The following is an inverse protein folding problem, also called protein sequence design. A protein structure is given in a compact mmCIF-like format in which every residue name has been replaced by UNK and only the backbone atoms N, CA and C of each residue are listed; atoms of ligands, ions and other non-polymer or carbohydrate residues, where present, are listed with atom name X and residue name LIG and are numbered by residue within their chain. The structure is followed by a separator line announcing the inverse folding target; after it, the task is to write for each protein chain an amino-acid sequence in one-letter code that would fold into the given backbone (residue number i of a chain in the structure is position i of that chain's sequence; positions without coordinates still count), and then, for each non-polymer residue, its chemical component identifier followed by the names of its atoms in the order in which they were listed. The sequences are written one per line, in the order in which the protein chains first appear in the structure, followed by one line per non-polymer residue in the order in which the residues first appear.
data_IF_490579849898
#
_entry.id   IF_490579849898
#
_cell.length_a   1.000
_cell.length_b   1.000
_cell.length_c   1.000
_cell.angle_alpha   90.00
_cell.angle_beta   90.00
_cell.angle_gamma   90.00
#
_symmetry.space_group_name_H-M   'P 1'
#
loop_
_entity.id
_entity.type
_entity.pdbx_description
1 polymer ?
#
# COMPACT_ATOMS: atom_id res chain seq x y z
N UNK A 1 -21.90 -5.50 15.29
CA UNK A 1 -20.59 -5.19 15.46
C UNK A 1 -19.78 -4.01 15.45
N UNK A 2 -19.16 -3.44 16.04
CA UNK A 2 -18.35 -2.07 16.03
C UNK A 2 -16.37 -2.11 16.06
N UNK A 3 -15.91 -1.47 15.08
CA UNK A 3 -14.72 -1.32 15.89
C UNK A 3 -14.00 -0.26 16.48
N UNK A 4 -13.20 0.07 17.41
CA UNK A 4 -13.02 1.20 17.89
C UNK A 4 -11.08 1.51 18.01
N UNK A 5 -11.01 2.35 17.47
CA UNK A 5 -9.41 3.25 17.67
C UNK A 5 -9.45 3.92 18.06
N UNK A 6 -8.06 4.38 18.46
CA UNK A 6 -7.90 6.36 19.00
C UNK A 6 -7.61 7.13 17.77
N UNK A 7 -8.35 8.20 18.45
CA UNK A 7 -8.01 9.22 17.69
C UNK A 7 -6.69 9.71 17.03
N UNK A 8 -6.44 9.72 15.53
CA UNK A 8 -5.50 9.64 15.05
C UNK A 8 -4.62 11.35 15.19
N UNK A 9 -5.62 12.10 15.05
CA UNK A 9 -5.15 14.27 15.09
C UNK A 9 -6.08 14.43 13.31
N UNK A 10 -5.93 15.42 13.33
CA UNK A 10 -6.75 16.20 11.94
C UNK A 10 -5.75 16.18 11.04
N UNK A 11 -4.56 15.58 10.50
CA UNK A 11 -3.41 15.55 9.74
C UNK A 11 -3.47 14.25 8.83
N UNK A 12 -4.58 13.88 8.45
CA UNK A 12 -4.59 12.34 8.25
C UNK A 12 -3.95 12.39 6.17
N UNK A 13 -3.30 11.31 6.12
CA UNK A 13 -2.61 11.04 4.93
C UNK A 13 -2.82 9.84 4.15
N UNK A 14 -3.38 9.93 2.97
CA UNK A 14 -3.53 8.72 2.01
C UNK A 14 -2.11 8.70 1.36
N UNK A 15 -0.77 7.77 2.03
CA UNK A 15 0.32 7.62 0.72
C UNK A 15 0.54 6.93 -0.29
N UNK A 16 -0.16 5.83 -0.01
CA UNK A 16 -0.27 5.15 -1.45
C UNK A 16 -1.96 4.03 -1.50
N UNK A 17 -2.26 3.70 -2.87
CA UNK A 17 -3.20 2.86 -3.11
C UNK A 17 -3.18 1.47 -2.71
N UNK A 18 -3.78 0.71 -3.00
CA UNK A 18 -3.95 -0.65 -3.22
C UNK A 18 -3.62 -1.35 -4.68
N UNK A 19 -3.93 -0.35 -5.86
CA UNK A 19 -3.21 -0.30 -6.72
C UNK A 19 -1.95 0.21 -7.20
N UNK A 20 -1.03 0.52 -6.37
CA UNK A 20 0.13 1.13 -6.36
C UNK A 20 0.43 2.49 -6.63
N UNK A 21 -0.56 2.98 -6.82
CA UNK A 21 -0.21 4.89 -6.99
C UNK A 21 0.40 5.16 -5.81
N UNK A 22 1.58 5.63 -5.54
CA UNK A 22 1.87 6.67 -4.55
C UNK A 22 1.68 8.15 -4.90
N UNK A 23 1.01 8.77 -3.66
CA UNK A 23 0.53 9.77 -3.78
C UNK A 23 1.31 11.08 -2.86
N UNK A 24 0.66 12.11 -3.16
CA UNK A 24 1.46 13.56 -2.51
C UNK A 24 1.55 13.28 -1.34
N UNK A 25 2.37 14.06 -0.46
CA UNK A 25 3.75 14.52 -0.50
C UNK A 25 4.27 13.64 -0.82
N UNK A 26 5.23 13.71 -2.12
CA UNK A 26 6.54 12.30 -3.08
C UNK A 26 7.18 11.90 -1.36
N UNK A 27 7.80 12.40 -0.86
CA UNK A 27 8.96 11.99 0.32
C UNK A 27 7.99 11.26 1.09
N UNK A 28 7.09 11.49 1.98
CA UNK A 28 6.56 10.33 2.57
C UNK A 28 5.87 9.14 1.62
N UNK A 29 5.18 9.52 0.70
CA UNK A 29 5.16 8.06 -0.27
C UNK A 29 6.10 7.63 -0.67
N UNK A 30 7.17 8.17 -0.90
CA UNK A 30 8.64 7.00 -1.08
C UNK A 30 8.76 6.01 0.16
N UNK A 31 8.57 6.16 1.30
CA UNK A 31 8.64 5.46 2.61
C UNK A 31 8.02 4.88 2.83
N UNK A 32 6.63 4.43 2.05
CA UNK A 32 5.53 3.75 2.10
C UNK A 32 5.62 3.28 1.00
N UNK A 33 5.97 3.33 -0.25
CA UNK A 33 6.42 2.42 -1.37
C UNK A 33 7.51 1.46 -1.17
N UNK A 34 8.96 1.90 -0.47
CA UNK A 34 9.63 1.19 0.18
C UNK A 34 9.07 0.00 1.37
N UNK A 35 8.47 0.77 2.04
CA UNK A 35 7.77 -0.60 3.18
C UNK A 35 6.54 -1.59 2.54
N UNK A 36 6.24 -1.00 1.29
CA UNK A 36 5.28 -2.30 -0.02
C UNK A 36 6.51 -2.91 -0.40
N UNK A 37 7.12 -2.68 -0.90
CA UNK A 37 8.42 -3.32 -1.58
C UNK A 37 8.95 -4.23 -0.66
N UNK A 38 9.23 -3.88 0.94
CA UNK A 38 10.06 -4.57 2.05
C UNK A 38 8.91 -5.96 2.13
N UNK A 39 7.92 -5.59 2.15
CA UNK A 39 6.89 -6.91 2.65
C UNK A 39 6.29 -7.99 1.24
N UNK A 40 6.56 -7.10 0.42
CA UNK A 40 6.48 -8.26 -0.51
C UNK A 40 7.60 -8.93 -0.51
N UNK A 41 9.02 -8.63 -0.41
CA UNK A 41 10.43 -9.51 -0.15
C UNK A 41 10.57 -10.15 0.95
N UNK A 42 10.23 -9.63 2.35
CA UNK A 42 10.37 -10.20 3.49
C UNK A 42 9.02 -11.55 3.45
N UNK A 43 8.50 -11.51 2.71
CA UNK A 43 7.15 -12.48 2.55
C UNK A 43 7.34 -13.63 1.42
N UNK A 44 8.42 -13.52 0.92
CA UNK A 44 9.20 -14.30 -0.19
C UNK A 44 8.04 -14.03 -1.34
N UNK A 45 7.51 -13.27 -1.60
CA UNK A 45 6.21 -12.57 -2.77
C UNK A 45 4.69 -13.31 -2.27
N UNK A 46 4.45 -13.66 -1.15
CA UNK A 46 3.29 -13.93 -0.70
C UNK A 46 2.14 -12.98 -0.55
N UNK A 47 2.89 -11.98 -0.44
CA UNK A 47 2.10 -10.86 0.35
C UNK A 47 2.77 -9.16 0.05
N UNK A 48 1.55 -8.21 -0.22
CA UNK A 48 2.17 -7.04 -0.56
C UNK A 48 1.11 -6.37 0.75
N UNK A 49 2.06 -5.24 0.87
CA UNK A 49 1.14 -4.28 2.04
C UNK A 49 0.80 -3.02 1.31
N UNK A 50 -0.13 -2.44 1.10
CA UNK A 50 -0.43 -1.28 0.34
C UNK A 50 -1.69 -0.69 1.17
N UNK A 51 -2.10 0.58 0.13
CA UNK A 51 -3.50 1.71 1.14
C UNK A 51 -2.70 2.07 1.85
N UNK A 52 -1.63 2.46 2.11
CA UNK A 52 -0.60 3.09 3.92
C UNK A 52 -1.57 4.29 3.28
N UNK A 53 -2.09 4.39 5.42
CA UNK A 53 -2.77 5.69 5.20
C UNK A 53 -2.81 6.13 6.69
N UNK A 54 -2.96 7.17 7.38
CA UNK A 54 -2.62 7.88 8.83
C UNK A 54 -2.38 9.25 8.80
N UNK A 55 -1.39 8.81 9.56
CA UNK A 55 -0.62 10.50 10.23
C UNK A 55 0.37 10.04 10.24
N UNK A 56 1.48 11.49 9.98
CA UNK A 56 3.20 11.69 10.30
C UNK A 56 3.08 12.16 11.37
N UNK A 57 3.63 11.77 12.09
CA UNK A 57 4.13 12.70 13.79
C UNK A 57 5.85 12.84 13.21
N UNK A 58 6.57 13.80 14.12
CA UNK A 58 7.64 14.13 13.71
C UNK A 58 8.76 12.95 13.51
N UNK A 59 8.45 11.84 14.47
CA UNK A 59 9.55 11.24 14.23
C UNK A 59 8.92 9.61 13.96
N UNK A 60 7.75 9.35 13.77
CA UNK A 60 7.02 8.32 13.71
C UNK A 60 5.57 8.58 12.68
N UNK A 61 5.67 7.78 11.58
CA UNK A 61 4.03 7.25 11.24
C UNK A 61 2.94 6.17 11.89
N UNK A 62 2.10 6.86 12.29
CA UNK A 62 1.11 5.73 13.04
C UNK A 62 -0.05 5.79 11.70
N UNK A 63 -0.30 4.31 11.01
CA UNK A 63 -1.11 3.64 10.16
C UNK A 63 -2.21 3.23 10.52
N UNK A 64 -3.35 3.71 9.72
CA UNK A 64 -4.46 2.32 10.18
C UNK A 64 -5.00 2.08 8.33
N UNK A 65 -6.03 1.38 8.71
CA UNK A 65 -6.68 0.05 7.79
C UNK A 65 -5.91 0.40 6.65
N UNK A 66 -4.48 -0.30 6.77
CA UNK A 66 -3.98 -0.91 5.94
C UNK A 66 -4.55 -2.34 4.87
N UNK A 67 -4.05 -2.30 3.43
CA UNK A 67 -4.64 -3.05 2.74
C UNK A 67 -3.55 -4.57 2.52
N UNK A 68 -3.81 -5.82 2.53
CA UNK A 68 -3.02 -6.56 2.26
C UNK A 68 -3.31 -7.33 0.98
N UNK A 69 -2.45 -7.16 -0.36
CA UNK A 69 -2.94 -8.04 -1.20
C UNK A 69 -2.11 -9.52 -1.20
N UNK A 70 -2.91 -10.82 -1.41
CA UNK A 70 -2.14 -11.93 -1.42
C UNK A 70 -2.09 -12.94 -2.44
N UNK A 71 -1.46 -13.78 -2.50
CA UNK A 71 -1.88 -14.64 -3.76
C UNK A 71 -3.28 -15.40 -3.89
N UNK A 72 -3.81 -15.70 -3.08
CA UNK A 72 -5.24 -15.82 -2.76
C UNK A 72 -6.38 -15.38 -2.91
N UNK A 73 -6.24 -14.16 -2.29
CA UNK A 73 -7.43 -13.01 -2.20
C UNK A 73 -7.91 -13.38 -0.85
N UNK A 74 -7.02 -13.84 0.37
CA UNK A 74 -7.43 -13.82 1.77
C UNK A 74 -8.34 -12.89 2.72
N UNK A 75 -7.50 -11.94 2.47
CA UNK A 75 -7.75 -10.11 3.32
C UNK A 75 -8.51 -9.54 3.26
N UNK A 76 -9.88 -9.94 2.58
CA UNK A 76 -11.37 -9.16 2.64
C UNK A 76 -11.69 -8.82 1.23
N UNK A 77 -12.46 -7.75 1.16
CA UNK A 77 -12.96 -7.50 -0.14
C UNK A 77 -11.68 -6.31 -0.99
N UNK A 78 -11.05 -5.65 -0.17
CA UNK A 78 -9.86 -4.67 -0.40
C UNK A 78 -8.38 -5.60 -1.20
N UNK A 79 -8.56 -6.67 -0.71
CA UNK A 79 -7.50 -7.96 -1.46
C UNK A 79 -7.47 -7.76 -2.66
N UNK A 80 -6.61 -7.21 -3.85
CA UNK A 80 -6.71 -7.33 -5.17
C UNK A 80 -5.87 -8.41 -6.05
N UNK A 81 -5.68 -9.67 -4.96
CA UNK A 81 -4.53 -10.53 -5.40
C UNK A 81 -3.39 -10.31 -5.94
N UNK A 82 -3.03 -11.06 -6.84
CA UNK A 82 -2.03 -10.97 -7.39
C UNK A 82 -1.91 -9.98 -8.42
N UNK A 83 -2.81 -8.90 -9.03
CA UNK A 83 -3.44 -8.09 -9.66
C UNK A 83 -3.18 -6.60 -9.15
N UNK A 84 -3.29 -6.69 -7.74
CA UNK A 84 -3.08 -5.46 -6.71
C UNK A 84 -1.07 -5.35 -7.05
N UNK A 85 -0.71 -6.41 -6.71
CA UNK A 85 0.86 -6.75 -6.30
C UNK A 85 1.40 -6.20 -7.89
N UNK A 86 1.56 -6.78 -9.31
CA UNK A 86 1.77 -6.38 -10.15
C UNK A 86 1.49 -4.86 -10.66
N UNK A 87 0.25 -4.47 -10.27
CA UNK A 87 0.35 -3.31 -10.28
C UNK A 87 1.09 -2.60 -9.46
N UNK A 88 1.39 -2.73 -8.43
CA UNK A 88 2.03 -2.25 -7.48
C UNK A 88 3.81 -1.88 -8.27
N UNK A 89 4.19 -3.29 -8.79
CA UNK A 89 5.42 -3.38 -9.31
C UNK A 89 5.69 -2.67 -10.84
N UNK A 90 4.31 -2.64 -11.35
CA UNK A 90 4.47 -1.67 -12.65
C UNK A 90 4.75 0.12 -12.28
N UNK A 91 4.05 0.64 -11.28
CA UNK A 91 3.91 1.89 -10.74
C UNK A 91 5.25 2.32 -9.94
N UNK A 92 5.84 1.18 -9.28
CA UNK A 92 7.55 1.36 -8.28
C UNK A 92 8.20 1.98 -8.95
N UNK A 93 8.85 2.86 -8.65
CA UNK A 93 10.41 2.94 -8.98
C UNK A 93 11.08 2.62 -7.63
N UNK A 94 11.73 2.00 -7.43
CA UNK A 94 12.82 1.82 -6.32
C UNK A 94 13.78 3.38 -6.01
N UNK A 95 13.50 3.21 -4.79
CA UNK A 95 13.72 4.26 -3.91
C UNK A 95 15.08 4.25 -3.73
N UNK A 96 15.99 5.04 -3.10
CA UNK A 96 17.27 4.88 -1.88
C UNK A 96 17.14 4.15 -0.88
N UNK A 97 16.10 3.42 -0.28
CA UNK A 97 15.51 2.72 0.84
C UNK A 97 15.45 1.47 0.59
N UNK A 98 14.80 1.10 -1.15
CA UNK A 98 14.94 -0.21 -1.27
C UNK A 98 16.21 -0.35 -1.58
N UNK A 99 16.12 -2.32 -0.71
CA UNK A 99 17.99 -3.14 -0.91
C UNK A 99 17.59 -3.43 -2.62
N UNK A 100 18.66 -3.32 -3.03
CA UNK A 100 18.71 -3.99 -4.87
C UNK A 100 18.67 -5.46 -4.85
N UNK A 101 18.60 -6.75 -3.82
CA UNK A 101 18.59 -7.76 -4.08
C UNK A 101 17.23 -7.74 -3.26
N UNK A 102 16.22 -7.24 -2.96
CA UNK A 102 14.51 -7.13 -2.61
C UNK A 102 14.50 -7.98 -4.20
N UNK A 103 13.42 -8.62 -3.71
CA UNK A 103 12.47 -9.73 -4.47
C UNK A 103 11.60 -8.46 -5.35
N UNK A 104 11.30 -8.72 -6.92
CA UNK A 104 10.54 -7.91 -7.23
C UNK A 104 9.50 -8.90 -8.49
N UNK A 105 8.16 -8.82 -8.55
CA UNK A 105 7.40 -9.05 -9.27
C UNK A 105 8.17 -9.68 -10.73
N UNK A 106 8.01 -10.55 -11.25
CA UNK A 106 8.41 -11.06 -12.52
C UNK A 106 8.22 -10.39 -14.08
N UNK A 107 6.72 -10.37 -13.42
CA UNK A 107 5.85 -9.64 -14.51
C UNK A 107 4.68 -8.51 -14.11
N UNK A 108 5.08 -7.62 -13.89
CA UNK A 108 4.52 -6.35 -13.46
C UNK A 108 3.49 -5.87 -15.01
N UNK A 109 2.45 -5.12 -14.70
CA UNK A 109 1.22 -5.21 -15.30
C UNK A 109 0.40 -4.17 -14.37
N UNK A 110 -0.02 -3.11 -15.04
CA UNK A 110 -0.76 -1.74 -14.69
C UNK A 110 -2.23 -2.55 -14.27
N UNK A 111 -2.70 -2.06 -13.41
CA UNK A 111 -4.26 -2.87 -12.51
C UNK A 111 -5.32 -2.16 -14.07
N UNK A 112 -5.96 -3.44 -14.38
CA UNK A 112 -7.03 -3.64 -15.56
C UNK A 112 -7.93 -2.43 -15.36
N UNK A 113 -8.86 -2.05 -13.97
CA UNK A 113 -9.83 -1.10 -13.76
C UNK A 113 -9.50 -0.24 -13.26
N UNK A 114 -10.10 1.20 -14.11
CA UNK A 114 -9.49 2.70 -13.79
C UNK A 114 -10.65 3.30 -12.94
N UNK A 115 -11.94 3.04 -13.07
CA UNK A 115 -13.20 3.35 -12.94
C UNK A 115 -13.90 3.26 -12.13
N UNK A 116 -13.30 2.25 -11.05
CA UNK A 116 -14.15 2.49 -9.54
C UNK A 116 -13.53 2.12 -7.90
N UNK A 117 -12.40 3.05 -7.82
CA UNK A 117 -11.71 2.41 -6.79
C UNK A 117 -11.38 3.73 -6.04
N UNK A 118 -12.43 4.94 -5.64
CA UNK A 118 -12.23 5.84 -4.62
C UNK A 118 -12.06 5.24 -3.36
N UNK A 119 -10.71 4.69 -3.12
CA UNK A 119 -10.13 3.80 -2.03
C UNK A 119 -11.14 4.04 -0.19
N UNK A 120 -10.81 3.52 0.04
CA UNK A 120 -11.19 3.17 1.71
C UNK A 120 -11.82 4.29 2.91
N UNK A 121 -11.85 5.89 1.88
CA UNK A 121 -12.57 6.89 2.46
C UNK A 121 -14.30 6.61 2.74
N UNK A 122 -14.64 5.38 4.07
CA UNK A 122 -15.58 5.73 4.45
C UNK A 122 -16.07 6.60 4.56
N UNK A 123 -17.09 6.79 3.42
CA UNK A 123 -17.77 8.27 3.63
C UNK A 123 -18.91 7.88 5.18
N UNK A 124 -18.63 8.89 5.92
CA UNK A 124 -19.88 8.62 6.95
C UNK A 124 -21.24 9.83 6.44
#
# INVERSE_FOLDING_TARGET
RVLIEPYLGDTYEKFNTNHGLVLKPVSQGLSMATLSHFSYHITRGQYLLCDLQGVKKKDRYILTDPVICSLNEQFGLTDLGEDGIRSFFANHQCTPLCERSWLKHPSPQPYPDHQNLHGTLFRI
#
